data_IF_212379143402
#
_entry.id   IF_212379143402
#
_cell.length_a   1.000
_cell.length_b   1.000
_cell.length_c   1.000
_cell.angle_alpha   90.00
_cell.angle_beta   90.00
_cell.angle_gamma   90.00
#
_symmetry.space_group_name_H-M   'P 1'
#
loop_
_entity.id
_entity.type
_entity.pdbx_description
1 polymer ?
#
# COMPACT_ATOMS: atom_id res chain seq x y z
N UNK A 1 13.82 10.82 14.53
CA UNK A 1 11.83 10.46 13.92
C UNK A 1 12.13 9.03 13.13
N UNK A 2 11.29 8.74 12.94
CA UNK A 2 10.85 7.71 11.90
C UNK A 2 9.94 8.22 10.71
N UNK A 3 10.46 7.81 9.49
CA UNK A 3 9.47 8.24 8.41
C UNK A 3 9.50 9.66 7.90
N UNK A 4 10.69 10.38 8.43
CA UNK A 4 10.37 11.72 8.21
C UNK A 4 10.81 11.92 6.53
N UNK A 5 11.14 10.89 5.93
CA UNK A 5 11.35 11.45 4.58
C UNK A 5 9.99 10.72 3.76
N UNK A 6 8.98 10.06 3.89
CA UNK A 6 7.84 9.48 3.68
C UNK A 6 6.84 10.10 4.34
N UNK A 7 6.56 11.40 3.77
CA UNK A 7 5.84 12.71 4.25
C UNK A 7 4.53 12.42 3.29
N UNK A 8 4.08 12.11 1.87
CA UNK A 8 3.18 11.67 1.17
C UNK A 8 3.50 10.35 0.99
N UNK A 9 2.03 9.69 1.00
CA UNK A 9 1.94 7.83 0.83
C UNK A 9 0.84 8.26 -0.31
N UNK A 10 0.40 9.27 -0.93
CA UNK A 10 -0.70 8.85 -1.76
C UNK A 10 -0.70 7.84 -3.21
N UNK A 11 -1.77 7.55 -3.04
CA UNK A 11 -1.36 6.67 -4.97
C UNK A 11 -0.76 6.83 -5.69
N UNK A 12 -0.92 8.27 -5.91
CA UNK A 12 -0.32 8.98 -6.95
C UNK A 12 1.10 8.68 -7.15
N UNK A 13 1.88 9.02 -5.88
CA UNK A 13 3.13 9.42 -5.68
C UNK A 13 3.88 7.41 -5.53
N UNK A 14 2.75 6.61 -4.67
CA UNK A 14 3.35 5.22 -4.71
C UNK A 14 3.54 4.65 -5.75
N UNK A 15 2.49 4.63 -6.13
CA UNK A 15 1.75 3.34 -7.02
C UNK A 15 2.77 3.63 -8.23
N UNK A 16 3.15 2.32 -8.73
CA UNK A 16 4.10 1.91 -10.09
C UNK A 16 3.00 1.16 -11.02
N UNK A 17 1.60 1.22 -11.04
CA UNK A 17 1.04 0.35 -11.62
C UNK A 17 -0.13 2.26 -12.35
N UNK A 18 -0.03 3.35 -11.91
CA UNK A 18 -0.91 4.28 -12.76
C UNK A 18 -0.86 4.36 -14.17
N UNK A 19 -2.41 4.87 -14.41
CA UNK A 19 -2.76 5.18 -15.61
C UNK A 19 -3.39 6.73 -16.31
N UNK A 20 -2.80 6.96 -17.00
CA UNK A 20 -3.83 8.00 -17.86
C UNK A 20 -4.36 7.91 -19.05
N UNK A 21 -5.33 8.83 -19.31
CA UNK A 21 -6.42 8.93 -20.38
C UNK A 21 -5.53 8.51 -21.83
N UNK A 22 -4.40 8.49 -21.70
CA UNK A 22 -3.43 8.58 -23.19
C UNK A 22 -2.94 7.44 -23.07
N UNK A 23 -2.63 6.42 -21.86
CA UNK A 23 -1.84 5.33 -21.83
C UNK A 23 -2.50 3.94 -23.00
N UNK A 24 -1.43 3.79 -23.23
CA UNK A 24 -1.87 2.33 -24.39
C UNK A 24 -2.11 1.24 -23.73
N UNK A 25 -2.83 0.93 -22.08
CA UNK A 25 -3.11 -0.15 -21.15
C UNK A 25 -4.32 -0.59 -22.08
N UNK A 26 -4.27 -2.28 -22.55
CA UNK A 26 -5.39 -2.42 -23.07
C UNK A 26 -6.09 -3.82 -22.19
N UNK A 27 -5.75 -3.41 -20.68
CA UNK A 27 -5.98 -4.31 -19.59
C UNK A 27 -7.31 -3.74 -19.20
N UNK A 28 -7.83 -4.79 -17.98
CA UNK A 28 -8.66 -4.09 -16.79
C UNK A 28 -8.06 -2.96 -16.04
N UNK A 29 -8.58 -1.97 -15.29
CA UNK A 29 -8.12 -1.08 -14.80
C UNK A 29 -8.77 -1.00 -13.60
N UNK A 30 -8.47 -0.16 -12.57
CA UNK A 30 -8.77 -0.53 -11.19
C UNK A 30 -8.83 1.51 -10.79
N UNK A 31 -10.08 1.97 -10.58
CA UNK A 31 -10.42 3.20 -10.04
C UNK A 31 -10.02 3.39 -8.36
N UNK A 32 -9.71 4.30 -7.95
CA UNK A 32 -9.01 4.14 -6.38
C UNK A 32 -8.86 5.49 -5.77
N UNK A 33 -9.47 5.36 -4.33
CA UNK A 33 -9.04 6.82 -4.17
C UNK A 33 -7.56 6.92 -3.75
N UNK A 34 -6.97 8.14 -4.15
CA UNK A 34 -5.85 8.48 -4.07
C UNK A 34 -4.87 8.65 -2.50
N UNK A 35 -6.22 9.19 -1.70
CA UNK A 35 -5.80 8.86 -0.34
C UNK A 35 -5.41 7.45 0.22
N UNK A 36 -4.61 7.11 1.11
CA UNK A 36 -4.47 5.85 1.12
C UNK A 36 -5.23 5.21 2.61
N UNK A 37 -5.65 4.18 2.27
CA UNK A 37 -6.69 3.45 3.12
C UNK A 37 -8.06 4.49 2.85
N UNK A 38 -8.14 4.82 1.77
CA UNK A 38 -9.49 5.31 1.58
C UNK A 38 -9.38 7.39 2.20
N UNK A 39 -8.46 7.48 2.89
CA UNK A 39 -8.75 8.72 3.94
C UNK A 39 -9.11 8.63 5.23
N UNK A 40 -9.28 6.94 5.88
CA UNK A 40 -9.55 6.78 6.91
C UNK A 40 -8.39 7.50 7.91
N UNK A 41 -7.56 7.12 7.96
CA UNK A 41 -6.75 7.91 9.12
C UNK A 41 -7.20 9.31 8.87
N UNK A 42 -7.39 9.90 8.06
CA UNK A 42 -7.46 11.61 8.41
C UNK A 42 -8.38 11.86 8.57
N UNK A 43 -9.31 11.39 8.31
CA UNK A 43 -11.08 11.25 9.36
C UNK A 43 -11.16 10.69 10.53
N UNK A 44 -10.00 10.05 10.67
CA UNK A 44 -10.33 9.68 12.40
C UNK A 44 -9.34 10.90 12.79
N UNK A 45 -8.63 11.85 12.34
CA UNK A 45 -7.40 13.17 13.01
C UNK A 45 -8.60 13.77 12.94
N UNK A 46 -9.14 14.30 12.54
CA UNK A 46 -10.31 15.14 11.65
C UNK A 46 -11.58 15.70 13.31
N UNK A 47 -11.60 13.71 13.02
CA UNK A 47 -12.82 13.75 14.08
C UNK A 47 -11.94 14.05 15.76
N UNK A 48 -11.06 13.88 16.03
CA UNK A 48 -10.38 13.75 17.31
C UNK A 48 -10.11 15.42 17.29
N UNK A 49 -9.90 16.33 16.67
CA UNK A 49 -9.85 17.84 16.29
C UNK A 49 -10.67 18.29 16.63
N UNK A 50 -12.04 18.25 16.07
CA UNK A 50 -13.01 18.68 16.51
C UNK A 50 -13.97 18.49 17.95
N UNK A 51 -13.73 17.23 18.11
CA UNK A 51 -13.64 17.12 19.58
C UNK A 51 -13.07 17.47 20.93
N UNK A 52 -11.92 18.34 20.32
CA UNK A 52 -10.95 19.01 20.79
C UNK A 52 -11.35 20.27 20.92
N UNK A 53 -12.20 20.65 20.34
CA UNK A 53 -12.58 22.44 19.41
C UNK A 53 -11.42 22.90 18.65
N UNK A 54 -10.89 21.31 18.18
CA UNK A 54 -9.37 22.27 17.42
C UNK A 54 -9.78 22.28 15.64
N UNK A 55 -9.06 23.41 15.26
CA UNK A 55 -9.27 23.18 13.82
C UNK A 55 -9.10 21.65 12.79
N UNK A 56 -9.54 21.54 12.23
CA UNK A 56 -9.69 20.40 11.17
C UNK A 56 -8.16 20.25 10.45
N UNK A 57 -7.51 19.48 10.33
CA UNK A 57 -6.11 18.74 9.72
C UNK A 57 -6.41 18.74 8.57
N UNK A 58 -7.51 18.25 7.94
CA UNK A 58 -7.53 17.63 7.13
C UNK A 58 -9.00 17.98 6.40
N UNK A 59 -9.16 19.85 6.52
CA UNK A 59 -10.83 19.69 6.06
C UNK A 59 -11.50 19.92 4.80
N UNK A 60 -10.61 19.70 3.90
CA UNK A 60 -10.93 19.09 2.43
C UNK A 60 -11.40 17.42 1.95
N UNK A 61 -11.59 16.66 2.95
CA UNK A 61 -11.26 15.40 2.42
C UNK A 61 -12.08 14.55 1.19
N UNK A 62 -12.13 13.71 0.59
CA UNK A 62 -12.90 13.55 -0.19
C UNK A 62 -13.71 12.46 -0.19
N UNK A 63 -15.02 12.54 -0.41
CA UNK A 63 -16.19 11.12 0.02
C UNK A 63 -15.12 10.19 -0.05
N UNK A 64 -15.59 8.95 0.74
CA UNK A 64 -15.01 7.56 0.00
C UNK A 64 -15.71 7.30 -0.60
N UNK A 65 -14.61 7.19 -1.93
CA UNK A 65 -14.81 6.33 -2.79
C UNK A 65 -14.43 4.58 -3.34
N UNK A 66 -15.40 3.60 -3.05
CA UNK A 66 -15.16 2.25 -3.40
C UNK A 66 -14.23 1.74 -4.37
N UNK A 67 -13.78 0.91 -4.27
CA UNK A 67 -12.89 0.37 -5.50
C UNK A 67 -13.43 -0.35 -6.58
N UNK A 68 -12.88 0.55 -8.23
CA UNK A 68 -14.13 0.06 -8.98
C UNK A 68 -12.93 -0.22 -10.44
N UNK A 69 -13.40 -1.99 -10.57
CA UNK A 69 -12.40 -2.49 -11.86
C UNK A 69 -13.40 -2.13 -12.85
N UNK A 70 -12.73 -1.49 -14.11
CA UNK A 70 -13.47 -1.72 -15.37
C UNK A 70 -12.48 -2.44 -16.25
N UNK A 71 -13.16 -2.86 -17.56
CA UNK A 71 -13.15 -3.82 -18.32
C UNK A 71 -11.45 -3.38 -19.33
N UNK A 72 -11.57 -1.94 -19.18
CA UNK A 72 -10.72 -0.94 -20.62
C UNK A 72 -10.55 0.46 -19.46
N UNK A 73 -9.39 1.28 -20.29
CA UNK A 73 -9.51 2.66 -19.94
C UNK A 73 -10.61 3.05 -20.25
N UNK A 74 -11.27 2.47 -21.42
CA UNK A 74 -12.26 3.59 -22.17
C UNK A 74 -13.90 3.01 -21.61
N UNK A 75 -13.97 1.88 -20.31
CA UNK A 75 -14.93 2.01 -19.71
C UNK A 75 -14.74 2.79 -18.34
N UNK A 76 -13.79 3.39 -18.59
CA UNK A 76 -13.81 4.43 -16.97
C UNK A 76 -14.33 5.95 -17.53
N UNK A 77 -15.18 6.16 -16.56
CA UNK A 77 -16.07 7.65 -16.70
C UNK A 77 -15.50 8.87 -17.37
N UNK A 78 -15.49 9.63 -17.60
CA UNK A 78 -14.65 10.68 -17.88
C UNK A 78 -14.10 11.23 -17.54
N UNK A 79 -14.85 11.87 -15.97
CA UNK A 79 -14.62 12.36 -14.97
C UNK A 79 -13.48 12.17 -13.80
N UNK A 80 -13.48 11.07 -14.05
CA UNK A 80 -12.37 10.13 -13.12
C UNK A 80 -11.00 10.55 -13.51
N UNK A 81 -10.37 11.02 -14.63
CA UNK A 81 -8.60 11.45 -14.84
C UNK A 81 -9.15 12.68 -14.45
N UNK A 82 -10.14 13.62 -14.69
CA UNK A 82 -9.68 14.70 -13.99
C UNK A 82 -10.05 15.25 -12.44
N UNK A 83 -10.15 14.14 -11.81
CA UNK A 83 -10.81 13.89 -10.14
C UNK A 83 -9.29 13.94 -9.91
N UNK A 84 -8.83 14.72 -8.88
CA UNK A 84 -7.67 14.53 -7.76
C UNK A 84 -7.83 13.77 -6.87
N UNK A 85 -8.64 13.17 -6.54
CA UNK A 85 -8.55 12.66 -5.23
C UNK A 85 -9.19 11.14 -5.62
N UNK A 86 -9.11 10.90 -7.15
CA UNK A 86 -9.15 9.30 -7.19
C UNK A 86 -7.55 9.31 -8.69
N UNK A 87 -7.10 8.12 -8.42
CA UNK A 87 -6.38 7.49 -9.35
C UNK A 87 -7.34 6.26 -10.41
N UNK A 88 -6.66 6.08 -11.64
CA UNK A 88 -6.70 5.17 -12.39
C UNK A 88 -5.11 4.23 -12.42
N UNK A 89 -5.47 2.97 -11.98
CA UNK A 89 -4.21 2.41 -11.99
C UNK A 89 -4.66 1.05 -13.13
N UNK A 90 -3.50 0.19 -13.60
CA UNK A 90 -3.85 -1.21 -13.95
C UNK A 90 -4.46 -2.31 -13.43
N UNK A 91 -5.10 -3.09 -13.57
CA UNK A 91 -5.60 -4.09 -12.72
C UNK A 91 -5.18 -5.49 -13.42
N UNK A 92 -3.79 -5.38 -12.23
CA UNK A 92 -2.47 -6.07 -12.52
C UNK A 92 -2.29 -7.89 -11.60
N UNK A 93 -3.70 -8.20 -11.30
CA UNK A 93 -3.51 -9.27 -9.57
C UNK A 93 -2.63 -10.79 -10.94
N UNK A 94 -1.46 -11.00 -9.68
CA UNK A 94 -0.34 -11.87 -10.17
C UNK A 94 -1.14 -13.51 -9.78
N UNK A 95 -0.91 -13.95 -11.16
CA UNK A 95 -2.14 -14.85 -11.38
C UNK A 95 -1.39 -16.19 -11.18
N UNK A 96 -1.88 -16.92 -10.45
CA UNK A 96 -1.66 -18.36 -9.63
C UNK A 96 -1.84 -19.46 -10.25
N UNK A 97 -2.08 -20.98 -10.40
CA UNK A 97 -3.21 -22.02 -10.74
C UNK A 97 -4.12 -21.91 -10.28
N UNK A 98 -3.87 -21.82 -8.50
CA UNK A 98 -5.16 -22.02 -7.90
C UNK A 98 -5.62 -20.72 -7.11
N UNK A 99 -5.11 -19.65 -8.11
CA UNK A 99 -5.98 -17.94 -7.73
C UNK A 99 -4.83 -17.09 -8.40
N UNK A 100 -5.15 -15.68 -6.99
CA UNK A 100 -4.39 -14.37 -7.66
C UNK A 100 -3.17 -14.15 -5.82
N UNK A 101 -2.25 -13.66 -6.70
CA UNK A 101 -1.40 -13.57 -5.58
C UNK A 101 -0.94 -11.67 -5.33
N UNK A 102 -1.09 -11.96 -3.50
CA UNK A 102 -0.40 -10.23 -3.69
C UNK A 102 0.55 -11.12 -2.69
N UNK A 103 1.79 -9.88 -2.65
CA UNK A 103 2.95 -9.79 -1.76
C UNK A 103 2.92 -8.34 -0.36
N UNK A 104 3.35 -9.28 0.63
CA UNK A 104 3.45 -7.84 2.00
C UNK A 104 4.66 -8.12 2.11
N UNK A 105 5.41 -6.99 1.95
CA UNK A 105 6.57 -6.37 2.29
C UNK A 105 6.12 -5.71 3.77
N UNK A 106 7.09 -5.71 4.86
CA UNK A 106 7.06 -5.62 6.13
C UNK A 106 8.76 -5.35 6.70
N UNK A 107 8.87 -3.80 6.65
CA UNK A 107 10.18 -3.80 7.22
C UNK A 107 9.98 -2.91 8.21
N UNK A 108 11.30 -3.11 9.07
CA UNK A 108 11.81 -1.64 9.81
C UNK A 108 13.53 -1.85 9.86
N UNK A 109 13.85 -0.85 9.42
CA UNK A 109 15.77 -0.38 9.27
C UNK A 109 16.10 -1.57 8.62
N UNK A 110 17.57 -2.27 8.87
CA UNK A 110 17.72 -3.54 8.35
C UNK A 110 16.59 -4.55 8.54
N UNK A 111 15.80 -5.02 9.31
CA UNK A 111 14.96 -5.80 9.44
C UNK A 111 13.47 -6.25 8.20
N UNK A 112 13.57 -6.82 7.83
CA UNK A 112 12.34 -7.44 6.48
C UNK A 112 11.64 -8.41 6.90
N UNK A 113 10.58 -8.81 7.02
CA UNK A 113 9.55 -9.81 6.20
C UNK A 113 8.92 -9.85 5.08
N UNK A 114 9.08 -10.38 3.72
CA UNK A 114 8.07 -10.65 2.76
C UNK A 114 7.64 -11.94 2.77
N UNK A 115 6.34 -11.78 2.00
CA UNK A 115 5.45 -13.08 2.22
C UNK A 115 4.42 -12.95 1.48
N UNK A 116 4.44 -14.09 0.44
CA UNK A 116 2.95 -13.75 -1.03
C UNK A 116 2.20 -14.63 0.01
N UNK A 117 0.62 -13.62 -0.38
CA UNK A 117 -0.17 -14.71 -0.01
C UNK A 117 -1.56 -14.67 -1.52
N UNK A 118 -1.50 -15.75 -1.17
CA UNK A 118 -2.85 -16.51 -2.55
C UNK A 118 -4.02 -16.48 -2.24
N UNK A 119 -5.30 -16.12 -2.75
CA UNK A 119 -6.60 -15.77 -2.67
C UNK A 119 -7.18 -16.45 -3.82
N UNK A 120 -8.45 -16.92 -3.98
CA UNK A 120 -9.13 -16.84 -4.97
C UNK A 120 -9.57 -15.65 -5.63
N UNK A 121 -9.35 -14.45 -4.99
CA UNK A 121 -9.86 -13.16 -5.27
C UNK A 121 -9.00 -12.25 -5.78
N UNK A 122 -8.66 -11.81 -7.10
CA UNK A 122 -8.13 -11.04 -7.40
C UNK A 122 -7.82 -9.89 -6.84
N UNK A 123 -9.03 -9.08 -5.59
CA UNK A 123 -8.79 -8.27 -5.04
C UNK A 123 -8.32 -9.05 -3.52
N UNK A 124 -7.12 -8.89 -3.70
CA UNK A 124 -6.54 -10.30 -2.15
C UNK A 124 -7.07 -9.57 -1.06
N UNK A 125 -7.36 -9.80 -0.05
CA UNK A 125 -7.82 -9.72 1.35
C UNK A 125 -6.93 -10.79 2.20
N UNK A 126 -6.40 -10.51 3.09
CA UNK A 126 -5.68 -11.40 3.99
C UNK A 126 -6.45 -12.36 4.53
N UNK A 127 -7.70 -12.22 4.98
CA UNK A 127 -8.98 -12.93 5.43
C UNK A 127 -9.30 -13.45 4.63
N UNK A 128 -9.09 -14.23 3.13
CA UNK A 128 -9.63 -14.86 2.26
C UNK A 128 -8.41 -15.59 1.83
N UNK A 129 -7.11 -15.82 2.45
CA UNK A 129 -5.75 -15.98 1.77
C UNK A 129 -5.89 -18.08 1.90
N UNK A 130 -5.73 -18.43 1.25
CA UNK A 130 -5.76 -19.95 1.24
C UNK A 130 -4.16 -20.49 1.09
N UNK A 131 -2.94 -19.77 0.93
CA UNK A 131 -1.98 -20.35 0.95
C UNK A 131 -0.52 -18.92 1.20
N UNK A 132 0.13 -18.97 2.03
CA UNK A 132 1.06 -18.54 2.56
C UNK A 132 2.33 -18.95 2.58
N UNK A 133 3.31 -18.17 2.20
CA UNK A 133 4.87 -18.49 1.91
C UNK A 133 6.03 -17.23 2.00
N UNK A 134 6.75 -17.42 2.69
CA UNK A 134 7.83 -16.32 2.48
C UNK A 134 8.46 -16.27 1.05
N UNK A 135 8.81 -15.15 0.91
CA UNK A 135 9.61 -14.90 -0.56
C UNK A 135 10.68 -13.78 -0.38
N UNK A 136 11.87 -13.98 -1.19
CA UNK A 136 12.89 -12.76 -1.09
C UNK A 136 12.14 -11.35 -1.78
N UNK A 137 12.85 -9.90 -1.16
CA UNK A 137 11.96 -8.88 -1.69
C UNK A 137 12.87 -8.52 -2.71
N UNK A 138 12.28 -8.06 -4.26
CA UNK A 138 12.91 -7.71 -4.99
C UNK A 138 13.69 -6.29 -4.48
N UNK A 139 14.99 -6.26 -5.57
CA UNK A 139 16.23 -5.43 -5.04
C UNK A 139 15.57 -3.90 -5.72
N UNK A 140 14.29 -3.99 -6.60
CA UNK A 140 14.12 -2.83 -7.32
C UNK A 140 13.25 -2.42 -6.14
N UNK A 141 12.44 -3.13 -5.45
CA UNK A 141 11.40 -2.44 -4.40
C UNK A 141 12.35 -1.96 -3.17
N UNK A 142 13.55 -2.30 -2.74
CA UNK A 142 14.48 -1.74 -1.64
C UNK A 142 14.87 -0.06 -2.23
N UNK A 143 15.20 -0.25 -3.59
CA UNK A 143 15.46 0.91 -3.78
C UNK A 143 14.06 2.01 -3.87
N UNK A 144 13.54 1.50 -4.48
CA UNK A 144 12.06 2.22 -4.28
C UNK A 144 11.87 3.09 -3.20
N UNK A 145 12.14 1.69 -1.75
CA UNK A 145 12.08 2.40 -0.13
C UNK A 145 12.52 3.39 0.30
N UNK A 146 13.98 2.96 -0.20
CA UNK A 146 15.14 4.45 -0.12
C UNK A 146 14.93 5.67 -0.68
N UNK A 147 14.58 5.61 -2.08
CA UNK A 147 13.74 6.81 -2.78
C UNK A 147 12.33 7.74 -2.07
N UNK A 148 11.60 6.94 -1.52
CA UNK A 148 10.46 7.20 -0.71
C UNK A 148 10.67 7.25 0.85
N UNK A 149 11.49 7.40 1.07
CA UNK A 149 12.23 7.68 2.32
C UNK A 149 11.55 6.91 3.72
N UNK A 150 11.61 5.39 3.07
CA UNK A 150 10.34 4.72 4.47
C UNK A 150 11.72 3.79 5.26
N UNK A 151 11.49 4.54 6.56
CA UNK A 151 12.47 3.38 7.22
C UNK A 151 11.89 2.49 8.38
N UNK A 152 10.08 2.46 7.95
CA UNK A 152 8.88 1.84 9.01
C UNK A 152 8.12 1.13 8.18
N UNK A 153 7.47 0.62 7.49
CA UNK A 153 6.40 0.37 6.72
C UNK A 153 5.74 -0.53 6.04
N UNK A 154 5.10 -0.93 5.41
CA UNK A 154 4.29 -2.18 4.72
C UNK A 154 4.22 -1.55 3.23
N UNK A 155 4.50 -2.20 2.41
CA UNK A 155 4.79 -1.95 1.11
C UNK A 155 3.94 -3.39 0.14
N UNK A 156 2.69 -3.45 -0.52
CA UNK A 156 1.61 -4.18 -1.00
C UNK A 156 1.71 -4.17 -2.37
N UNK A 157 2.36 -5.35 -3.36
CA UNK A 157 3.02 -5.22 -4.57
C UNK A 157 2.71 -6.68 -5.08
N UNK A 158 3.04 -6.54 -6.72
CA UNK A 158 2.60 -8.12 -7.26
C UNK A 158 4.05 -8.35 -8.09
N UNK A 159 4.19 -9.53 -8.68
CA UNK A 159 4.78 -9.75 -10.09
C UNK A 159 4.01 -9.71 -11.26
N UNK A 160 4.62 -8.73 -11.79
CA UNK A 160 3.51 -8.39 -13.31
C UNK A 160 5.08 -8.13 -14.83
N UNK A 161 5.10 -9.73 -15.04
CA UNK A 161 5.96 -9.47 -16.36
C UNK A 161 7.13 -9.31 -16.03
N UNK A 162 7.46 -10.45 -14.79
CA UNK A 162 8.91 -10.53 -14.29
C UNK A 162 9.96 -9.00 -13.51
N UNK A 163 8.18 -8.04 -13.33
CA UNK A 163 8.42 -7.35 -12.52
C UNK A 163 8.09 -6.66 -11.26
N UNK A 164 8.51 -6.11 -10.30
CA UNK A 164 7.51 -5.89 -9.01
C UNK A 164 6.90 -5.06 -9.08
N UNK A 165 5.77 -4.61 -8.97
CA UNK A 165 4.84 -3.32 -8.79
C UNK A 165 4.15 -2.90 -7.77
N UNK A 166 4.84 -2.02 -6.97
CA UNK A 166 4.51 -1.34 -6.02
C UNK A 166 2.88 -0.61 -6.45
N UNK A 167 1.79 -1.40 -5.46
CA UNK A 167 0.47 -0.97 -5.22
C UNK A 167 -0.01 0.10 -4.36
N UNK A 168 0.67 -0.15 -2.95
CA UNK A 168 0.56 0.81 -1.98
C UNK A 168 1.45 0.76 -0.77
N UNK A 169 2.10 1.82 -0.03
CA UNK A 169 2.77 2.18 1.00
C UNK A 169 2.08 2.20 2.11
N UNK A 170 2.53 1.88 3.46
CA UNK A 170 1.51 2.08 4.52
C UNK A 170 2.72 2.17 5.63
N UNK A 171 2.47 3.55 6.28
CA UNK A 171 3.76 3.97 7.21
C UNK A 171 3.20 3.14 8.56
N UNK A 172 2.39 2.82 8.64
CA UNK A 172 2.23 1.56 9.67
C UNK A 172 1.71 0.48 9.32
N UNK A 173 1.93 -0.85 9.25
CA UNK A 173 1.04 -2.26 9.14
C UNK A 173 -0.07 -1.71 9.96
N UNK A 174 -0.93 -1.58 9.73
CA UNK A 174 -1.88 -1.57 10.68
C UNK A 174 -2.00 -3.29 11.51
N UNK A 175 -3.28 -2.59 12.62
CA UNK A 175 -3.90 -3.43 13.70
C UNK A 175 -5.03 -3.90 12.92
N UNK A 176 -4.98 -5.52 11.86
CA UNK A 176 -5.53 -5.97 12.12
C UNK A 176 -5.88 -7.03 13.34
N UNK A 177 -6.95 -7.20 14.28
CA UNK A 177 -7.81 -7.79 15.33
C UNK A 177 -5.99 -9.46 15.80
N UNK A 178 -6.50 -9.79 14.13
CA UNK A 178 -5.70 -10.82 14.04
C UNK A 178 -4.42 -11.11 13.72
N UNK A 179 -3.71 -9.84 13.23
CA UNK A 179 -2.01 -9.32 13.10
C UNK A 179 -1.52 -9.75 15.14
N UNK A 180 -2.13 -9.49 15.89
CA UNK A 180 -1.47 -9.36 16.95
C UNK A 180 -0.79 -10.66 17.71
N UNK A 181 -1.48 -11.51 17.15
CA UNK A 181 -0.99 -13.17 17.02
C UNK A 181 0.25 -13.43 15.72
N UNK A 182 0.07 -12.16 14.88
CA UNK A 182 1.36 -12.78 13.90
C UNK A 182 2.54 -11.93 14.33
N UNK A 183 2.43 -10.89 14.85
CA UNK A 183 3.21 -9.65 15.17
C UNK A 183 4.19 -10.74 16.47
N UNK A 184 3.45 -11.44 17.51
CA UNK A 184 3.82 -11.26 18.27
C UNK A 184 4.98 -12.68 18.48
N UNK A 185 5.03 -13.65 17.03
CA UNK A 185 5.79 -14.71 16.59
C UNK A 185 7.30 -14.02 15.77
N UNK A 186 6.78 -12.36 15.30
CA UNK A 186 7.74 -11.75 14.32
C UNK A 186 8.23 -10.74 14.79
N UNK A 187 7.63 -9.96 15.44
CA UNK A 187 8.35 -8.55 16.35
C UNK A 187 9.53 -8.42 17.03
N UNK A 188 9.82 -10.26 17.83
CA UNK A 188 11.38 -9.80 17.89
C UNK A 188 12.45 -9.94 17.06
N UNK A 189 12.19 -9.80 15.67
CA UNK A 189 13.20 -9.73 14.80
C UNK A 189 13.17 -8.21 14.12
N UNK A 190 11.91 -7.73 14.00
CA UNK A 190 11.50 -6.26 13.45
C UNK A 190 12.08 -5.39 14.88
N UNK A 191 11.80 -5.79 15.96
CA UNK A 191 12.47 -4.87 17.24
C UNK A 191 14.02 -4.36 16.92
N UNK A 192 14.54 -5.61 16.67
CA UNK A 192 16.52 -5.32 16.50
C UNK A 192 16.54 -4.27 15.40
N UNK A 193 15.19 -4.22 14.43
CA UNK A 193 15.11 -3.32 12.85
C UNK A 193 15.41 -1.58 13.64
N UNK A 194 15.19 -1.08 15.11
CA UNK A 194 15.45 0.01 15.89
C UNK A 194 16.89 -0.12 16.50
N UNK A 195 17.71 -0.87 16.57
CA UNK A 195 18.96 -0.83 16.66
C UNK A 195 19.60 0.08 15.51
N UNK A 196 19.59 -0.07 14.42
CA UNK A 196 20.63 0.05 13.20
C UNK A 196 20.35 1.65 13.16
N UNK A 197 18.64 1.78 13.60
CA UNK A 197 18.38 3.33 13.56
C UNK A 197 18.87 4.68 14.64
N UNK A 198 19.56 3.82 15.79
CA UNK A 198 20.03 4.70 17.12
C UNK A 198 20.94 4.78 16.84
N UNK A 199 21.86 6.21 16.68
CA UNK A 199 22.92 6.43 16.78
C UNK A 199 23.96 6.22 17.68
N UNK A 200 25.12 5.42 16.93
CA UNK A 200 26.21 5.03 18.23
C UNK A 200 26.70 6.44 18.99
N UNK A 201 26.04 6.30 20.34
CA UNK A 201 27.03 7.53 21.12
C UNK A 201 28.44 7.31 20.81
N UNK A 202 29.24 8.37 20.70
CA UNK A 202 30.95 8.31 20.78
C UNK A 202 31.15 8.32 22.04
#
# INVERSE_FOLDING_TARGET
CLNIGAADISKRRISGALVDRTDSWQGQVIVKSNLNNRGIPETLLNRRSERAGKQQPFPRLPALHPYEVHGSLGDVPDGVFDCDDLVVEKFIPEREPDGFAVRFWVFCGERERCTRYVSPNGLVKASETIRREPVPVPDELRERRRELGFDYGKFDFVMHEGRAVLLDANKTPGRPQNLVKMFAAGAFDLTDGFEGLIPRAK
#
